data_IF_675993460108
#
_entry.id   IF_675993460108
#
_cell.length_a   1.000
_cell.length_b   1.000
_cell.length_c   1.000
_cell.angle_alpha   90.00
_cell.angle_beta   90.00
_cell.angle_gamma   90.00
#
_symmetry.space_group_name_H-M   'P 1'
#
loop_
_entity.id
_entity.type
_entity.pdbx_description
1 polymer ?
#
# COMPACT_ATOMS: atom_id res chain seq x y z
N UNK A 1 5.01 -19.81 -27.88
CA UNK A 1 5.43 -19.91 -26.64
C UNK A 1 4.49 -19.82 -25.89
N UNK A 2 3.65 -20.46 -24.88
CA UNK A 2 2.99 -20.04 -23.79
C UNK A 2 3.47 -18.94 -22.98
N UNK A 3 3.76 -17.81 -22.76
CA UNK A 3 4.35 -16.99 -21.78
C UNK A 3 3.59 -17.48 -20.22
N UNK A 4 4.89 -17.90 -19.85
CA UNK A 4 5.02 -18.42 -18.31
C UNK A 4 3.88 -17.24 -17.23
N UNK A 5 3.02 -17.58 -16.94
CA UNK A 5 2.01 -16.95 -15.59
C UNK A 5 2.52 -17.22 -14.12
N UNK A 6 2.87 -16.24 -13.31
CA UNK A 6 2.49 -16.54 -12.04
C UNK A 6 0.85 -16.99 -11.41
N UNK A 7 1.05 -18.23 -11.29
CA UNK A 7 -0.45 -18.88 -10.39
C UNK A 7 -0.50 -18.13 -9.37
N UNK A 8 -1.45 -17.32 -8.79
CA UNK A 8 -1.76 -16.44 -7.42
C UNK A 8 -2.87 -17.18 -6.73
N UNK A 9 -2.42 -17.42 -5.47
CA UNK A 9 -3.29 -17.71 -4.39
C UNK A 9 -3.81 -16.55 -3.57
N UNK A 10 -5.06 -16.08 -2.87
CA UNK A 10 -5.76 -15.41 -2.14
C UNK A 10 -5.51 -15.69 -0.84
N UNK A 11 -4.96 -15.27 -0.06
CA UNK A 11 -5.26 -15.87 1.92
C UNK A 11 -6.41 -14.95 2.20
N UNK A 12 -7.88 -15.39 2.40
CA UNK A 12 -8.84 -14.40 2.22
C UNK A 12 -9.73 -14.07 1.06
N UNK A 13 -10.77 -13.91 1.42
CA UNK A 13 -12.11 -13.41 0.61
C UNK A 13 -12.06 -12.29 1.35
N UNK A 14 -11.24 -11.00 1.40
CA UNK A 14 -11.26 -9.98 1.84
C UNK A 14 -11.84 -8.75 0.86
N UNK A 15 -12.79 -7.74 1.21
CA UNK A 15 -13.40 -6.83 -0.03
C UNK A 15 -12.27 -6.29 -0.86
N UNK A 16 -10.94 -6.18 -0.54
CA UNK A 16 -10.02 -5.40 -1.17
C UNK A 16 -9.60 -6.48 -2.58
N UNK A 17 -9.54 -7.79 -2.33
CA UNK A 17 -9.22 -8.78 -2.94
C UNK A 17 -10.53 -8.58 -4.10
N UNK A 18 -11.64 -8.60 -3.50
CA UNK A 18 -12.98 -8.58 -4.69
C UNK A 18 -12.68 -7.76 -5.71
N UNK A 19 -12.58 -6.81 -4.75
CA UNK A 19 -12.88 -4.94 -6.02
C UNK A 19 -11.87 -4.71 -6.35
N UNK A 20 -10.39 -5.29 -6.04
CA UNK A 20 -9.39 -4.46 -7.11
C UNK A 20 -8.50 -5.38 -7.17
N UNK A 21 -7.59 -6.47 -6.50
CA UNK A 21 -6.79 -6.97 -6.24
C UNK A 21 -6.38 -8.40 -7.81
N UNK A 22 -7.99 -8.77 -7.44
CA UNK A 22 -8.57 -10.21 -8.32
C UNK A 22 -8.30 -9.76 -9.88
N UNK A 23 -9.49 -8.46 -9.67
CA UNK A 23 -9.61 -8.36 -11.13
C UNK A 23 -8.08 -7.56 -11.83
N UNK A 24 -7.14 -7.17 -11.11
CA UNK A 24 -5.98 -7.09 -11.45
C UNK A 24 -5.29 -8.13 -12.00
N UNK A 25 -5.51 -9.02 -11.08
CA UNK A 25 -4.85 -10.56 -11.54
C UNK A 25 -5.17 -10.56 -12.62
N UNK A 26 -6.82 -11.05 -13.19
CA UNK A 26 -7.26 -11.03 -14.23
C UNK A 26 -7.30 -10.50 -15.42
N UNK A 27 -6.88 -9.26 -15.02
CA UNK A 27 -6.40 -8.09 -16.59
C UNK A 27 -4.97 -8.17 -16.50
N UNK A 28 -4.40 -8.89 -15.80
CA UNK A 28 -2.23 -8.77 -15.85
C UNK A 28 -2.29 -10.06 -17.07
N UNK A 29 -1.26 -9.88 -17.58
CA UNK A 29 -0.53 -10.46 -19.11
C UNK A 29 0.14 -12.10 -18.44
N UNK A 30 0.67 -12.09 -17.33
CA UNK A 30 1.28 -12.49 -16.18
C UNK A 30 1.11 -13.15 -15.24
N UNK A 31 0.05 -13.13 -14.86
CA UNK A 31 -0.44 -13.41 -13.76
C UNK A 31 -1.66 -14.81 -14.19
N UNK A 32 -1.81 -15.55 -13.41
CA UNK A 32 -3.55 -16.67 -13.37
C UNK A 32 -4.15 -16.96 -11.79
N UNK A 33 -5.22 -16.38 -11.66
CA UNK A 33 -5.99 -16.53 -10.68
C UNK A 33 -6.14 -18.36 -10.17
N UNK A 34 -4.98 -18.65 -9.75
CA UNK A 34 -5.13 -20.13 -9.46
C UNK A 34 -5.89 -20.50 -8.20
N UNK A 35 -5.76 -20.00 -7.22
CA UNK A 35 -6.09 -20.45 -5.97
C UNK A 35 -7.17 -19.33 -4.99
N UNK A 36 -8.29 -19.51 -4.53
CA UNK A 36 -8.77 -18.74 -3.65
C UNK A 36 -8.78 -19.53 -2.07
N UNK A 37 -8.92 -18.53 -1.36
CA UNK A 37 -9.65 -19.20 0.80
C UNK A 37 -9.49 -18.60 1.50
N UNK A 38 -10.24 -19.10 2.41
CA UNK A 38 -11.32 -18.30 3.31
C UNK A 38 -11.85 -19.23 4.61
N UNK A 39 -11.73 -18.85 5.57
CA UNK A 39 -12.37 -19.62 6.45
C UNK A 39 -14.14 -19.23 6.81
N UNK A 40 -14.60 -18.72 5.93
CA UNK A 40 -16.01 -18.55 6.32
C UNK A 40 -16.62 -19.33 4.71
N UNK A 41 -17.57 -20.09 4.53
CA UNK A 41 -17.79 -21.00 3.66
C UNK A 41 -18.77 -20.11 2.72
N UNK A 42 -19.57 -19.59 3.09
CA UNK A 42 -20.67 -18.52 2.18
C UNK A 42 -19.48 -17.53 1.80
N UNK A 43 -18.61 -17.14 1.87
CA UNK A 43 -17.87 -16.13 1.36
C UNK A 43 -16.74 -17.05 0.42
N UNK A 44 -16.14 -17.85 0.63
CA UNK A 44 -15.32 -19.01 -0.42
C UNK A 44 -16.16 -19.10 -1.36
N UNK A 45 -17.86 -19.41 -1.38
CA UNK A 45 -18.90 -19.76 -2.35
C UNK A 45 -18.82 -18.66 -3.16
N UNK A 46 -19.45 -17.69 -2.66
CA UNK A 46 -19.44 -16.11 -3.59
C UNK A 46 -18.11 -15.90 -4.20
N UNK A 47 -16.98 -16.40 -3.28
CA UNK A 47 -15.78 -16.00 -4.50
C UNK A 47 -15.86 -16.84 -5.94
N UNK A 48 -15.61 -18.22 -5.41
CA UNK A 48 -16.04 -19.42 -6.65
C UNK A 48 -16.50 -19.38 -7.44
N UNK A 49 -18.23 -18.33 -7.60
CA UNK A 49 -18.82 -18.16 -7.92
C UNK A 49 -18.78 -17.19 -9.12
N UNK A 50 -18.21 -16.20 -8.60
CA UNK A 50 -17.60 -14.87 -8.88
C UNK A 50 -16.43 -14.78 -9.92
N UNK A 51 -15.42 -15.56 -9.39
CA UNK A 51 -13.93 -15.57 -9.69
C UNK A 51 -13.65 -16.57 -10.42
N UNK A 52 -14.44 -17.79 -10.21
CA UNK A 52 -14.11 -19.20 -11.18
C UNK A 52 -12.72 -19.60 -11.28
N UNK A 53 -12.10 -19.58 -9.52
CA UNK A 53 -10.78 -20.24 -9.93
C UNK A 53 -10.66 -21.30 -10.27
N UNK A 54 -9.23 -22.00 -10.37
CA UNK A 54 -8.99 -23.35 -10.16
C UNK A 54 -9.19 -24.53 -9.30
N UNK A 55 -8.32 -23.77 -8.39
CA UNK A 55 -8.80 -24.61 -6.76
C UNK A 55 -9.14 -23.05 -5.83
N UNK A 56 -10.19 -24.07 -4.94
CA UNK A 56 -10.48 -23.32 -3.91
C UNK A 56 -10.24 -24.04 -2.11
N UNK A 57 -9.98 -23.22 -1.32
CA UNK A 57 -9.72 -24.25 -0.07
C UNK A 57 -10.40 -23.34 0.70
N UNK A 58 -10.67 -24.35 2.07
CA UNK A 58 -11.29 -23.92 3.18
C UNK A 58 -10.60 -23.49 4.38
N UNK A 59 -9.29 -23.81 4.33
CA UNK A 59 -8.24 -23.40 5.14
C UNK A 59 -7.25 -22.27 4.46
N UNK A 60 -6.61 -21.76 5.19
CA UNK A 60 -4.84 -20.45 4.37
C UNK A 60 -4.10 -21.62 4.32
N UNK A 61 -3.88 -22.59 5.32
CA UNK A 61 -2.80 -23.57 5.23
C UNK A 61 -2.85 -24.86 4.23
N UNK A 62 -3.98 -24.78 3.63
CA UNK A 62 -4.36 -26.05 2.41
C UNK A 62 -3.70 -25.10 0.83
N UNK A 63 -4.31 -23.65 1.21
CA UNK A 63 -3.51 -23.27 -0.23
C UNK A 63 -2.01 -23.16 0.20
N UNK A 64 -1.23 -22.93 1.18
CA UNK A 64 -0.07 -22.70 1.40
C UNK A 64 0.70 -23.70 0.83
N UNK A 65 0.25 -25.08 1.02
CA UNK A 65 0.26 -26.79 0.85
C UNK A 65 0.44 -26.77 -0.86
N UNK A 66 -0.57 -26.42 -1.62
CA UNK A 66 -0.49 -26.42 -3.13
C UNK A 66 0.50 -26.44 -3.66
N UNK A 67 1.48 -27.16 -4.31
CA UNK A 67 2.75 -27.23 -4.67
C UNK A 67 2.22 -26.37 -6.04
N UNK A 68 1.52 -25.94 -6.81
CA UNK A 68 0.95 -25.37 -7.84
C UNK A 68 0.54 -23.88 -7.59
N UNK A 69 0.90 -23.50 -6.58
CA UNK A 69 0.49 -21.60 -6.26
C UNK A 69 2.04 -21.34 -6.03
N UNK A 70 2.38 -20.28 -6.92
CA UNK A 70 3.98 -19.46 -7.16
C UNK A 70 3.69 -18.28 -6.04
N UNK A 71 2.59 -17.70 -5.89
CA UNK A 71 3.02 -16.22 -5.36
C UNK A 71 1.45 -16.32 -4.29
N UNK A 72 1.31 -15.74 -3.56
CA UNK A 72 0.21 -15.74 -2.73
C UNK A 72 0.22 -14.33 -2.48
N UNK A 73 -1.51 -13.62 -2.48
CA UNK A 73 -1.86 -12.37 -1.97
C UNK A 73 -2.30 -12.17 -0.31
N UNK A 74 -1.92 -11.56 0.44
CA UNK A 74 -2.34 -11.30 1.73
C UNK A 74 -3.00 -10.08 2.24
N UNK A 75 -4.28 -10.21 1.74
CA UNK A 75 -5.41 -9.02 2.68
C UNK A 75 -5.87 -9.31 3.67
N UNK A 76 -5.46 -9.61 4.70
CA UNK A 76 -5.54 -9.55 5.64
C UNK A 76 -5.63 -8.63 6.82
N UNK A 77 -5.95 -8.50 8.15
CA UNK A 77 -6.20 -7.19 8.97
C UNK A 77 -4.43 -7.41 8.82
N UNK A 78 -4.32 -6.12 9.74
CA UNK A 78 -2.73 -5.48 9.43
C UNK A 78 -1.81 -6.66 10.56
N UNK A 79 -2.28 -7.15 11.80
CA UNK A 79 -1.82 -7.59 12.96
C UNK A 79 -1.51 -9.04 12.50
N UNK A 80 -2.49 -9.55 10.95
CA UNK A 80 -2.24 -10.29 10.88
C UNK A 80 -1.32 -10.79 9.86
N UNK A 81 -0.38 -9.82 9.12
CA UNK A 81 0.47 -9.66 7.64
C UNK A 81 1.59 -10.41 8.35
N UNK A 82 1.85 -10.55 9.09
CA UNK A 82 3.62 -11.03 9.93
C UNK A 82 3.71 -12.62 9.62
N UNK A 83 2.34 -13.15 10.47
CA UNK A 83 1.72 -14.87 10.41
C UNK A 83 2.19 -15.28 9.89
N UNK A 84 1.22 -14.97 8.76
CA UNK A 84 1.08 -15.62 7.20
C UNK A 84 2.24 -15.43 6.56
N UNK A 85 3.13 -13.99 6.25
CA UNK A 85 3.69 -14.13 6.03
C UNK A 85 4.76 -15.32 6.10
N UNK A 86 5.19 -14.94 6.91
CA UNK A 86 6.03 -16.36 7.46
C UNK A 86 5.83 -17.71 6.90
N UNK A 87 4.49 -18.13 7.32
CA UNK A 87 3.76 -18.82 6.86
C UNK A 87 4.11 -19.29 5.69
N UNK A 88 3.45 -18.26 4.56
CA UNK A 88 3.72 -18.53 3.03
C UNK A 88 5.44 -18.48 2.84
N UNK A 89 6.28 -17.82 3.30
CA UNK A 89 7.89 -17.78 2.93
C UNK A 89 7.93 -19.77 3.62
N UNK A 90 8.09 -19.69 4.66
CA UNK A 90 8.02 -21.04 5.01
C UNK A 90 7.68 -22.50 3.67
N UNK A 91 6.74 -22.38 3.02
CA UNK A 91 5.94 -22.99 1.80
C UNK A 91 6.74 -22.51 1.24
N UNK A 92 7.64 -21.91 0.67
CA UNK A 92 8.50 -21.08 -0.90
C UNK A 92 7.46 -20.44 -1.76
N UNK A 93 6.42 -19.91 -1.05
CA UNK A 93 5.67 -18.63 -2.07
C UNK A 93 6.07 -17.35 -2.06
N UNK A 94 5.94 -16.52 -2.63
CA UNK A 94 6.28 -15.24 -3.23
C UNK A 94 5.45 -14.90 -2.52
N UNK A 95 5.32 -13.64 -2.12
CA UNK A 95 4.25 -12.84 -1.41
C UNK A 95 3.91 -11.25 -1.55
N UNK A 96 3.19 -10.84 -1.85
CA UNK A 96 2.34 -9.38 -2.06
C UNK A 96 1.50 -9.41 -0.76
N UNK A 97 2.18 -8.54 0.39
CA UNK A 97 2.00 -8.15 1.52
C UNK A 97 0.84 -7.08 1.54
N UNK A 98 -0.79 -6.86 1.43
CA UNK A 98 -1.37 -5.34 2.08
C UNK A 98 -0.29 -4.99 2.59
N UNK A 99 -1.02 -3.48 2.38
CA UNK A 99 0.06 -2.12 3.39
C UNK A 99 -0.66 -2.28 4.86
N UNK A 100 -0.76 -1.32 5.76
CA UNK A 100 0.95 -1.58 6.04
C UNK A 100 1.70 -2.87 6.11
N UNK A 101 2.83 -3.58 5.71
CA UNK A 101 3.31 -4.55 5.50
C UNK A 101 3.91 -5.32 6.58
N UNK A 102 3.91 -4.31 8.05
CA UNK A 102 3.57 -4.77 9.33
C UNK A 102 3.46 -3.86 10.08
N UNK A 103 2.90 -4.33 11.61
CA UNK A 103 2.79 -3.22 12.78
C UNK A 103 4.06 -2.59 13.70
N UNK A 104 5.11 -2.77 12.99
CA UNK A 104 6.19 -2.67 13.58
C UNK A 104 7.80 -2.96 12.62
N UNK A 105 8.24 -1.49 12.28
CA UNK A 105 10.08 -1.95 11.69
C UNK A 105 10.66 -3.88 12.17
N UNK A 106 10.91 -4.05 13.30
CA UNK A 106 11.12 -5.55 13.77
C UNK A 106 10.36 -6.35 12.97
N UNK A 107 8.87 -6.37 13.09
CA UNK A 107 8.00 -7.35 12.35
C UNK A 107 8.53 -7.88 10.54
N UNK A 108 8.88 -6.20 10.29
CA UNK A 108 9.22 -5.98 8.66
C UNK A 108 10.20 -6.83 8.42
N UNK A 109 11.06 -6.49 9.32
CA UNK A 109 12.76 -7.13 8.98
C UNK A 109 12.75 -8.77 9.29
N UNK A 110 11.84 -9.20 10.12
CA UNK A 110 12.13 -10.82 10.51
C UNK A 110 11.49 -11.23 9.35
N UNK A 111 10.38 -10.73 8.78
CA UNK A 111 9.91 -11.25 7.43
C UNK A 111 10.15 -11.16 6.22
N UNK A 112 11.09 -9.86 6.24
CA UNK A 112 12.03 -9.81 5.07
C UNK A 112 13.38 -11.38 5.17
N UNK A 113 13.61 -11.24 6.57
CA UNK A 113 14.57 -12.39 6.74
C UNK A 113 14.13 -13.71 6.01
N UNK A 114 12.96 -14.17 6.89
CA UNK A 114 12.13 -15.37 6.78
C UNK A 114 12.04 -15.44 5.05
N UNK A 115 11.72 -14.69 4.19
CA UNK A 115 11.47 -14.71 2.70
C UNK A 115 12.85 -14.86 2.05
N UNK A 116 13.83 -14.15 2.52
CA UNK A 116 15.20 -14.20 2.30
C UNK A 116 15.75 -15.52 2.03
N UNK A 117 15.80 -16.30 2.70
CA UNK A 117 16.19 -17.87 3.96
C UNK A 117 15.57 -18.85 2.98
N UNK A 118 14.13 -18.80 2.54
CA UNK A 118 13.33 -19.51 1.72
C UNK A 118 13.65 -18.79 0.70
N UNK A 119 14.10 -18.03 -0.58
CA UNK A 119 14.67 -17.43 -1.06
C UNK A 119 13.26 -17.18 -2.33
N UNK A 120 12.34 -16.34 -1.57
CA UNK A 120 11.31 -15.89 -2.30
C UNK A 120 11.21 -14.66 -2.12
N UNK A 121 10.15 -13.89 -2.62
CA UNK A 121 9.84 -12.23 -2.79
C UNK A 121 8.91 -11.51 -2.01
N UNK A 122 9.25 -10.39 -1.31
CA UNK A 122 8.50 -10.00 -0.35
C UNK A 122 8.19 -9.07 -0.82
N UNK A 123 6.74 -8.43 -1.63
CA UNK A 123 6.67 -6.53 -1.96
C UNK A 123 5.13 -6.45 -1.15
N UNK A 124 5.38 -4.81 -0.53
CA UNK A 124 4.22 -4.35 0.09
C UNK A 124 3.72 -3.84 -1.03
N UNK A 125 2.14 -3.89 -0.54
CA UNK A 125 1.05 -3.72 -1.56
C UNK A 125 0.61 -1.73 -1.47
N UNK A 126 1.73 -1.08 -2.06
CA UNK A 126 1.48 0.11 -2.36
C UNK A 126 0.76 0.72 -4.21
N UNK A 127 -0.07 -0.14 -4.11
CA UNK A 127 -0.52 -0.24 -5.99
C UNK A 127 -0.57 0.67 -6.64
N UNK A 128 -0.90 2.29 -5.82
CA UNK A 128 -0.91 3.92 -6.39
C UNK A 128 0.81 3.49 -6.80
N UNK A 129 2.03 3.35 -6.31
CA UNK A 129 3.47 3.70 -6.76
C UNK A 129 3.51 3.30 -7.91
N UNK A 130 2.53 2.14 -9.24
CA UNK A 130 2.76 1.84 -9.76
C UNK A 130 2.16 2.14 -11.04
N UNK A 131 1.50 3.79 -10.72
CA UNK A 131 0.35 4.50 -11.29
C UNK A 131 1.03 5.28 -12.19
N UNK A 132 0.99 5.44 -13.64
CA UNK A 132 1.52 6.75 -13.88
C UNK A 132 1.61 8.16 -13.37
N UNK A 133 0.27 8.55 -12.76
CA UNK A 133 -0.04 9.59 -11.98
C UNK A 133 1.53 9.76 -11.01
N UNK A 134 1.89 9.00 -10.41
CA UNK A 134 2.71 8.93 -8.99
C UNK A 134 4.22 9.17 -9.80
N UNK A 135 4.25 8.51 -11.20
CA UNK A 135 5.81 8.06 -11.74
C UNK A 135 5.47 9.76 -12.43
N UNK A 136 4.83 10.61 -12.80
CA UNK A 136 4.81 11.72 -13.52
C UNK A 136 4.45 12.71 -12.69
N UNK A 137 4.31 12.59 -11.75
CA UNK A 137 4.47 14.12 -10.08
C UNK A 137 5.87 13.69 -9.67
N UNK A 138 6.31 12.46 -9.54
CA UNK A 138 7.97 12.83 -9.50
C UNK A 138 8.93 12.60 -10.66
N UNK A 139 8.55 12.50 -11.89
CA UNK A 139 9.54 13.31 -12.70
C UNK A 139 9.63 14.62 -13.00
N UNK A 140 8.22 15.23 -12.71
CA UNK A 140 7.88 16.75 -12.60
C UNK A 140 8.95 17.19 -11.19
N UNK A 141 8.60 16.30 -10.45
CA UNK A 141 9.22 17.38 -8.89
C UNK A 141 10.84 17.02 -9.30
N UNK A 142 11.32 15.92 -9.58
CA UNK A 142 13.14 15.76 -9.94
C UNK A 142 13.54 16.04 -11.34
N UNK A 143 12.53 16.88 -12.58
CA UNK A 143 12.98 17.68 -13.09
C UNK A 143 13.34 18.70 -12.96
N UNK A 144 13.07 19.75 -11.10
CA UNK A 144 12.74 20.86 -10.97
C UNK A 144 11.56 21.52 -11.55
N UNK A 145 10.74 21.59 -12.19
CA UNK A 145 9.88 22.09 -12.39
C UNK A 145 8.75 23.10 -11.44
N UNK A 146 9.46 22.73 -10.45
CA UNK A 146 8.82 23.75 -9.41
C UNK A 146 9.65 24.46 -8.21
N UNK A 147 11.33 24.18 -8.81
CA UNK A 147 12.36 24.39 -7.94
C UNK A 147 12.71 23.30 -6.73
N UNK A 148 13.65 23.75 -6.33
CA UNK A 148 13.68 22.85 -4.96
C UNK A 148 12.16 22.69 -3.31
N UNK A 149 11.78 21.77 -3.78
CA UNK A 149 10.85 21.32 -2.53
C UNK A 149 11.56 21.53 -1.39
N UNK A 150 10.42 22.73 -0.76
CA UNK A 150 10.38 23.38 0.40
C UNK A 150 9.47 22.71 1.60
N UNK A 151 8.15 22.19 0.94
CA UNK A 151 7.02 21.82 1.92
C UNK A 151 6.08 20.89 1.13
N UNK A 152 5.21 19.50 2.09
CA UNK A 152 4.64 18.28 1.47
C UNK A 152 3.62 18.47 2.41
N UNK A 153 2.32 18.95 1.51
CA UNK A 153 1.46 17.84 2.64
C UNK A 153 0.67 16.78 2.08
N UNK A 154 -0.07 16.24 2.39
CA UNK A 154 -0.77 14.83 2.33
C UNK A 154 -2.09 14.77 3.18
N UNK A 155 -3.09 14.37 2.58
CA UNK A 155 -4.53 13.72 3.35
C UNK A 155 -5.14 13.03 2.77
N UNK A 156 -5.48 11.81 3.43
CA UNK A 156 -6.25 10.90 3.61
C UNK A 156 -7.61 10.61 4.64
N UNK A 157 -8.49 10.87 4.33
CA UNK A 157 -9.66 10.58 5.31
C UNK A 157 -10.88 10.25 4.61
N UNK A 158 -12.10 9.71 5.36
CA UNK A 158 -12.88 9.39 5.18
C UNK A 158 -13.90 9.32 6.49
N UNK A 159 -15.30 9.60 6.45
CA UNK A 159 -15.65 8.95 7.47
C UNK A 159 -15.78 7.48 7.39
N UNK A 160 -15.64 6.90 8.55
CA UNK A 160 -15.66 5.13 8.77
C UNK A 160 -16.68 5.17 9.76
N UNK A 161 -18.33 4.62 9.50
CA UNK A 161 -19.60 4.90 9.77
C UNK A 161 -19.66 3.19 10.57
N UNK A 162 -19.68 2.20 10.30
CA UNK A 162 -19.79 0.87 10.86
C UNK A 162 -18.36 0.65 12.15
N UNK A 163 -19.22 1.09 13.32
CA UNK A 163 -18.41 0.82 14.50
C UNK A 163 -17.96 -0.43 14.53
N UNK A 164 -18.56 -1.75 14.02
CA UNK A 164 -17.34 -2.81 13.93
C UNK A 164 -16.94 -3.62 13.13
N UNK A 165 -16.20 -2.26 11.95
CA UNK A 165 -14.91 -2.15 10.79
C UNK A 165 -13.86 -2.83 12.11
N UNK A 166 -13.06 -3.74 11.21
CA UNK A 166 -11.54 -3.96 11.67
C UNK A 166 -10.47 -3.22 11.91
N UNK A 167 -11.04 -1.52 10.92
CA UNK A 167 -9.77 -1.00 11.29
C UNK A 167 -9.86 -0.14 12.52
N UNK A 168 -11.57 -0.64 13.23
CA UNK A 168 -11.02 0.26 14.68
C UNK A 168 -10.93 -1.48 16.14
N UNK A 169 -10.28 -2.45 15.45
CA UNK A 169 -10.10 -3.62 15.85
C UNK A 169 -8.58 -3.27 16.71
N UNK A 170 -7.94 -2.74 17.73
CA UNK A 170 -6.83 -2.64 18.50
C UNK A 170 -6.06 -4.22 18.55
N UNK A 171 -6.97 -5.04 18.82
CA UNK A 171 -6.79 -6.62 18.27
C UNK A 171 -5.91 -6.89 17.30
N UNK A 172 -6.14 -6.03 16.43
CA UNK A 172 -5.81 -6.51 15.05
C UNK A 172 -5.46 -5.44 14.32
N UNK A 173 -4.83 -4.58 15.29
CA UNK A 173 -3.77 -3.72 15.05
C UNK A 173 -4.58 -2.45 13.79
N UNK A 174 -5.74 -2.31 14.20
CA UNK A 174 -6.07 -0.85 13.69
C UNK A 174 -5.73 0.45 13.66
N UNK A 175 -6.26 1.10 13.01
CA UNK A 175 -6.35 2.18 13.46
C UNK A 175 -5.93 3.63 12.37
N UNK A 176 -6.03 5.05 11.91
CA UNK A 176 -6.29 5.55 10.57
C UNK A 176 -4.65 5.37 10.29
N UNK A 177 -3.60 5.58 11.55
CA UNK A 177 -2.49 6.08 11.29
C UNK A 177 -1.89 4.20 10.09
N UNK A 178 -2.27 3.60 10.39
CA UNK A 178 -2.05 2.01 9.87
C UNK A 178 -2.85 2.17 8.51
N UNK A 179 -3.75 2.45 8.40
CA UNK A 179 -4.98 1.79 7.14
C UNK A 179 -4.60 3.23 6.42
N UNK A 180 -4.75 4.22 6.16
CA UNK A 180 -4.61 5.30 5.52
C UNK A 180 -3.19 6.88 5.63
N UNK A 181 -2.83 6.57 7.21
CA UNK A 181 -2.00 7.91 7.28
C UNK A 181 -0.44 6.84 6.56
N UNK A 182 -0.50 5.74 6.63
CA UNK A 182 0.49 4.74 5.87
C UNK A 182 0.95 5.51 4.46
N UNK A 183 -0.10 5.46 3.74
CA UNK A 183 -0.05 6.19 2.15
C UNK A 183 0.78 7.72 2.37
N UNK A 184 0.40 8.78 2.74
CA UNK A 184 0.45 9.77 3.12
C UNK A 184 1.95 9.90 3.77
N UNK A 185 2.75 8.73 4.57
CA UNK A 185 4.31 8.69 5.05
C UNK A 185 4.42 8.33 3.67
N UNK A 186 4.38 7.30 2.83
CA UNK A 186 4.93 6.44 1.78
C UNK A 186 4.96 7.47 0.90
N UNK A 187 4.23 8.68 0.78
CA UNK A 187 4.36 9.28 -0.88
C UNK A 187 4.86 10.56 -0.53
N UNK A 188 4.76 11.00 0.67
CA UNK A 188 5.43 11.94 0.87
C UNK A 188 7.84 11.87 0.73
N UNK A 189 7.82 10.40 1.48
CA UNK A 189 9.23 9.74 1.80
C UNK A 189 9.72 9.70 0.03
N UNK A 190 8.65 9.08 -0.67
CA UNK A 190 9.01 8.91 -1.79
C UNK A 190 9.39 10.06 -3.09
N UNK A 191 8.06 11.43 -3.04
CA UNK A 191 8.65 12.32 -3.23
C UNK A 191 9.56 12.96 -2.91
N UNK A 192 10.20 13.62 -1.93
CA UNK A 192 11.36 14.01 -1.55
C UNK A 192 12.67 13.16 -1.62
N UNK A 193 12.60 11.94 -1.10
CA UNK A 193 13.26 10.84 -1.79
C UNK A 193 14.69 10.67 -0.78
N UNK A 194 14.23 11.16 -0.10
CA UNK A 194 15.50 10.57 1.68
C UNK A 194 14.37 10.45 2.79
N UNK A 195 14.67 9.93 3.76
CA UNK A 195 13.79 9.58 5.01
C UNK A 195 13.93 11.34 6.07
N UNK A 196 12.84 11.23 6.64
CA UNK A 196 13.03 12.04 7.87
C UNK A 196 13.53 12.15 8.87
N UNK A 197 14.71 13.32 9.42
CA UNK A 197 15.41 13.08 10.12
C UNK A 197 14.58 13.68 11.89
N UNK A 198 13.61 14.29 11.80
CA UNK A 198 12.69 14.24 12.98
C UNK A 198 11.22 13.93 12.21
N UNK A 199 10.59 13.82 13.67
CA UNK A 199 8.84 13.84 13.11
C UNK A 199 8.48 14.51 14.35
N UNK A 200 7.09 15.13 14.87
CA UNK A 200 5.93 15.02 15.75
C UNK A 200 4.97 14.67 15.20
N UNK A 201 4.14 13.89 16.38
CA UNK A 201 3.05 13.47 15.99
C UNK A 201 2.19 13.31 16.61
N UNK A 202 0.59 13.79 16.55
CA UNK A 202 -0.44 14.09 17.41
C UNK A 202 -1.55 13.17 16.88
N UNK A 203 -2.59 12.86 17.91
CA UNK A 203 -3.40 11.83 17.11
C UNK A 203 -4.61 12.05 18.16
N UNK A 204 -6.07 12.04 17.59
CA UNK A 204 -7.20 11.27 18.78
C UNK A 204 -7.25 9.95 18.81
N UNK A 205 -7.06 9.23 19.60
CA UNK A 205 -7.19 7.73 20.19
C UNK A 205 -8.67 7.58 20.67
N UNK A 206 -9.51 6.55 20.11
CA UNK A 206 -11.06 6.43 20.68
C UNK A 206 -10.89 5.92 22.00
N UNK A 207 -11.95 6.21 22.25
CA UNK A 207 -12.12 5.95 23.79
C UNK A 207 -12.76 4.33 23.79
N UNK A 208 -13.30 4.07 22.79
CA UNK A 208 -14.10 2.58 22.36
C UNK A 208 -13.17 1.48 22.05
N UNK A 209 -12.25 2.19 20.82
CA UNK A 209 -11.61 1.65 19.70
C UNK A 209 -10.27 0.77 20.24
N UNK A 210 -10.04 2.20 20.95
CA UNK A 210 -8.63 1.67 21.83
C UNK A 210 -7.47 1.73 20.51
N UNK A 211 -7.92 2.70 19.56
CA UNK A 211 -6.87 2.95 18.37
C UNK A 211 -6.73 4.25 17.79
N UNK A 212 -5.81 4.82 17.03
CA UNK A 212 -5.75 5.95 16.66
C UNK A 212 -7.06 6.35 15.53
N UNK A 213 -8.02 7.25 15.85
CA UNK A 213 -9.06 7.23 14.74
C UNK A 213 -8.82 8.79 14.02
N UNK A 214 -7.72 9.70 14.19
CA UNK A 214 -6.88 10.39 13.55
C UNK A 214 -5.42 10.89 13.58
N UNK A 215 -4.41 11.04 12.47
CA UNK A 215 -3.41 11.69 13.22
C UNK A 215 -2.98 12.51 12.58
N UNK A 216 -2.14 13.41 13.08
CA UNK A 216 -1.37 14.95 12.06
C UNK A 216 -0.20 14.69 12.74
N UNK A 217 1.12 14.11 11.76
CA UNK A 217 2.62 13.87 11.50
C UNK A 217 2.80 15.20 11.18
N UNK A 218 3.57 15.89 11.51
CA UNK A 218 4.97 16.47 11.01
C UNK A 218 6.37 16.41 10.81
N UNK A 219 7.01 16.08 10.00
CA UNK A 219 8.21 15.69 9.17
C UNK A 219 9.21 16.25 9.24
N UNK A 220 10.19 16.39 9.95
CA UNK A 220 11.49 17.31 9.48
C UNK A 220 12.52 16.15 8.25
N UNK A 221 12.83 17.30 7.26
CA UNK A 221 13.63 16.50 6.68
C UNK A 221 14.87 17.40 6.27
N UNK A 222 16.58 16.68 6.09
CA UNK A 222 17.36 17.49 5.43
C UNK A 222 17.24 18.50 4.29
N UNK A 223 18.11 20.02 4.52
CA UNK A 223 17.98 21.04 3.28
C UNK A 223 16.64 21.89 3.92
N UNK A 224 15.90 22.28 4.82
CA UNK A 224 15.00 22.82 5.60
C UNK A 224 13.80 22.20 4.84
N UNK A 225 13.52 21.11 4.63
CA UNK A 225 12.13 20.36 3.71
C UNK A 225 11.61 19.61 4.84
N UNK A 226 10.15 20.34 5.24
CA UNK A 226 8.96 19.76 5.82
C UNK A 226 7.90 19.28 5.46
N UNK A 227 7.41 18.16 5.88
CA UNK A 227 6.48 17.71 5.20
C UNK A 227 5.23 17.62 6.81
N UNK A 228 4.02 17.68 6.62
CA UNK A 228 2.72 17.54 6.82
C UNK A 228 1.69 16.17 6.46
N UNK A 229 1.28 15.09 7.15
CA UNK A 229 0.73 13.68 7.11
C UNK A 229 -0.70 13.75 8.18
N UNK A 230 -1.79 14.23 7.44
CA UNK A 230 -3.44 14.22 8.16
C UNK A 230 -4.00 13.05 7.79
N UNK A 231 -4.35 12.11 8.75
CA UNK A 231 -5.54 11.33 8.44
C UNK A 231 -6.11 10.93 9.08
N UNK A 232 -7.84 10.96 8.68
CA UNK A 232 -8.59 10.43 9.76
C UNK A 232 -9.81 9.90 9.20
N UNK A 233 -10.31 8.70 10.40
CA UNK A 233 -12.03 8.15 10.20
C UNK A 233 -12.64 9.20 10.23
N UNK A 234 -13.06 10.33 10.57
CA UNK A 234 -14.04 11.18 11.23
C UNK A 234 -14.35 12.23 10.55
N UNK A 235 -13.82 12.20 9.29
CA UNK A 235 -13.80 13.13 8.32
C UNK A 235 -14.42 12.93 6.72
N UNK A 236 -14.74 13.81 6.27
CA UNK A 236 -15.61 13.41 4.79
C UNK A 236 -14.15 12.99 4.10
N UNK A 237 -14.47 12.27 3.00
CA UNK A 237 -13.43 11.54 1.76
C UNK A 237 -12.54 12.75 1.62
N UNK A 238 -11.32 12.99 1.52
CA UNK A 238 -10.27 13.78 1.19
C UNK A 238 -9.14 12.83 0.65
N UNK A 239 -8.21 12.57 -0.43
CA UNK A 239 -7.52 11.48 -1.01
C UNK A 239 -6.51 12.79 -1.95
N UNK A 240 -5.36 13.44 -1.68
CA UNK A 240 -4.92 14.23 -1.94
C UNK A 240 -3.57 14.95 -1.41
N UNK A 241 -2.43 15.31 -2.63
CA UNK A 241 -1.11 16.16 -1.74
C UNK A 241 -1.15 16.96 -2.33
N UNK A 242 -0.51 18.20 -1.83
CA UNK A 242 0.20 19.21 -2.28
C UNK A 242 1.73 19.42 -1.85
N UNK A 243 2.41 19.87 -3.13
CA UNK A 243 4.41 19.93 -3.42
C UNK A 243 4.53 21.10 -3.54
N UNK A 244 4.71 21.98 -2.75
CA UNK A 244 5.23 22.98 -2.73
C UNK A 244 7.05 23.58 -2.69
N UNK A 245 7.52 24.07 -3.78
CA UNK A 245 8.72 24.35 -4.38
C UNK A 245 8.90 25.90 -4.04
N UNK A 246 10.28 26.21 -4.61
CA UNK A 246 10.70 27.46 -4.71
C UNK A 246 10.48 28.56 -5.83
N UNK A 247 9.85 27.64 -6.72
CA UNK A 247 9.59 28.24 -8.30
C UNK A 247 7.85 28.42 -8.59
N UNK A 248 7.13 27.53 -7.61
CA UNK A 248 5.41 26.58 -8.10
C UNK A 248 5.11 25.63 -7.34
N UNK A 249 3.98 25.06 -7.39
CA UNK A 249 3.37 24.10 -6.43
C UNK A 249 3.05 23.03 -7.77
N UNK A 250 2.84 21.97 -7.14
CA UNK A 250 2.13 20.69 -7.68
C UNK A 250 1.12 20.01 -6.99
N UNK A 251 -0.31 20.36 -7.43
CA UNK A 251 -1.59 19.65 -6.44
C UNK A 251 -1.93 18.68 -7.24
N UNK A 252 -2.29 17.47 -6.85
CA UNK A 252 -2.62 16.13 -7.16
C UNK A 252 -3.98 15.47 -6.40
N UNK A 253 -4.71 16.39 -7.10
CA UNK A 253 -6.12 16.48 -6.00
C UNK A 253 -6.94 15.01 -6.00
N UNK A 254 -6.45 14.24 -6.55
CA UNK A 254 -6.76 12.33 -6.62
C UNK A 254 -5.82 11.56 -6.81
N UNK A 255 -5.22 10.69 -5.72
CA UNK A 255 -4.23 10.01 -5.45
C UNK A 255 -4.57 8.52 -5.59
N UNK A 256 -5.01 7.99 -4.62
CA UNK A 256 -4.46 6.39 -4.27
C UNK A 256 -5.29 5.34 -4.91
N UNK A 257 -6.31 5.74 -5.73
CA UNK A 257 -6.77 4.54 -6.64
C UNK A 257 -7.52 5.26 -7.95
N UNK A 258 -6.64 6.17 -8.66
CA UNK A 258 -7.08 6.50 -9.61
C UNK A 258 -6.97 5.54 -10.89
N UNK A 259 -8.04 5.81 -11.54
CA UNK A 259 -8.69 5.09 -12.65
C UNK A 259 -8.79 5.63 -13.49
N UNK A 260 -8.61 5.91 -15.36
CA UNK A 260 -9.01 6.83 -16.18
C UNK A 260 -7.78 7.94 -16.25
N UNK A 261 -8.65 9.01 -16.60
CA UNK A 261 -7.97 10.44 -16.81
C UNK A 261 -7.67 11.36 -15.42
N UNK A 262 -6.86 11.93 -15.13
CA UNK A 262 -6.69 12.64 -13.74
C UNK A 262 -5.67 13.14 -14.22
N UNK A 263 -5.65 14.53 -13.31
CA UNK A 263 -5.02 15.61 -13.32
C UNK A 263 -4.10 15.96 -12.04
N UNK A 264 -2.47 16.31 -12.72
CA UNK A 264 -1.85 17.28 -11.81
C UNK A 264 -2.30 18.76 -12.51
N UNK A 265 -1.94 19.33 -11.12
CA UNK A 265 -2.14 21.12 -11.67
C UNK A 265 -1.03 21.42 -10.96
N UNK A 266 -0.03 21.84 -12.19
CA UNK A 266 1.00 23.01 -11.41
C UNK A 266 1.03 24.23 -11.94
N UNK A 267 1.07 25.12 -10.77
CA UNK A 267 1.00 26.78 -10.88
C UNK A 267 2.21 27.37 -10.60
N UNK A 268 2.56 28.12 -11.05
CA UNK A 268 3.73 29.22 -10.95
C UNK A 268 3.46 30.86 -11.47
N UNK A 269 4.34 31.79 -11.45
CA UNK A 269 4.20 32.89 -11.65
C UNK A 269 3.78 33.29 -12.90
N UNK A 270 4.22 32.23 -14.01
CA UNK A 270 4.09 32.69 -15.06
C UNK A 270 2.39 32.20 -15.73
N UNK A 271 1.51 31.62 -14.79
CA UNK A 271 0.12 30.76 -15.20
C UNK A 271 0.20 29.41 -14.56
N UNK A 272 -1.24 28.68 -14.78
CA UNK A 272 -1.34 27.58 -14.39
C UNK A 272 -1.47 26.21 -15.24
N UNK A 273 -1.13 25.48 -15.43
CA UNK A 273 -0.96 24.57 -16.18
C UNK A 273 -1.86 23.21 -15.30
N UNK A 274 -2.41 22.31 -16.41
CA UNK A 274 -3.07 21.18 -15.62
C UNK A 274 -2.76 19.94 -17.09
N UNK A 275 -2.17 18.60 -16.39
CA UNK A 275 -1.43 17.90 -16.88
C UNK A 275 -2.29 16.76 -16.83
N UNK A 276 -3.17 16.47 -18.10
CA UNK A 276 -3.73 15.44 -18.18
C UNK A 276 -2.95 13.93 -17.81
N UNK A 277 -3.40 12.81 -16.71
CA UNK A 277 -2.46 11.57 -16.93
C UNK A 277 -3.46 10.20 -17.00
N UNK A 278 -3.07 9.44 -18.14
CA UNK A 278 -4.42 8.38 -18.07
C UNK A 278 -3.79 7.14 -17.70
N UNK A 279 -4.66 6.66 -16.33
CA UNK A 279 -4.14 5.99 -15.60
C UNK A 279 -5.02 4.29 -15.85
N UNK A 280 -4.25 3.54 -16.40
CA UNK A 280 -4.78 2.22 -15.82
C UNK A 280 -4.80 1.32 -14.44
N UNK A 281 -5.50 0.95 -14.42
CA UNK A 281 -5.39 -0.04 -13.48
C UNK A 281 -4.15 -0.18 -12.31
N UNK A 282 -4.05 0.44 -11.17
CA UNK A 282 -3.33 -0.01 -10.51
C UNK A 282 -2.73 -1.18 -9.73
N UNK A 283 -3.82 -1.86 -9.58
CA UNK A 283 -3.15 -3.04 -9.52
C UNK A 283 -2.87 -4.02 -10.27
N UNK A 284 -3.90 -3.65 -11.41
CA UNK A 284 -3.43 -4.85 -12.38
C UNK A 284 -1.61 -4.49 -12.62
N UNK A 285 -1.21 -3.29 -12.68
CA UNK A 285 0.23 -2.55 -12.90
C UNK A 285 1.02 -3.16 -12.17
N UNK A 286 0.62 -3.44 -10.70
CA UNK A 286 1.28 -4.08 -9.13
C UNK A 286 1.40 -5.76 -9.59
N UNK A 287 0.30 -6.35 -10.30
CA UNK A 287 0.84 -7.94 -10.44
C UNK A 287 1.61 -8.04 -11.78
N UNK A 288 1.50 -7.27 -12.53
CA UNK A 288 2.35 -7.53 -13.49
C UNK A 288 3.98 -6.81 -13.21
N UNK A 289 4.13 -5.96 -12.46
CA UNK A 289 5.84 -6.18 -11.80
C UNK A 289 5.94 -6.90 -11.46
N UNK A 290 4.87 -7.11 -10.12
CA UNK A 290 6.20 -8.33 -9.06
C UNK A 290 5.97 -9.90 -9.89
N UNK A 291 5.28 -10.15 -10.85
CA UNK A 291 5.41 -10.72 -11.84
C UNK A 291 6.80 -11.33 -12.52
N UNK A 292 7.02 -10.03 -12.80
CA UNK A 292 8.08 -9.48 -13.65
C UNK A 292 9.47 -9.88 -12.53
N UNK A 293 9.25 -9.34 -11.77
CA UNK A 293 10.33 -9.78 -10.50
C UNK A 293 10.46 -11.10 -10.16
N UNK A 294 9.59 -11.91 -10.50
CA UNK A 294 9.38 -13.57 -10.04
C UNK A 294 9.99 -14.33 -11.32
N UNK A 295 9.46 -14.02 -12.36
CA UNK A 295 9.50 -14.37 -13.66
C UNK A 295 10.99 -14.32 -14.47
N UNK A 296 11.61 -13.06 -14.67
CA UNK A 296 12.18 -12.53 -15.06
C UNK A 296 13.90 -11.52 -14.36
N UNK A 297 13.42 -11.42 -12.55
CA UNK A 297 14.63 -11.17 -12.40
C UNK A 297 14.62 -9.65 -11.94
N UNK A 298 13.67 -8.83 -12.31
CA UNK A 298 13.20 -7.67 -11.96
C UNK A 298 13.32 -6.93 -10.70
N UNK A 299 13.57 -5.75 -10.66
CA UNK A 299 13.68 -5.05 -8.96
C UNK A 299 12.46 -4.93 -8.95
N UNK A 300 11.80 -5.11 -7.31
CA UNK A 300 10.53 -4.79 -7.09
C UNK A 300 10.96 -3.01 -7.38
N UNK A 301 9.81 -2.31 -7.67
CA UNK A 301 9.80 -0.71 -7.87
C UNK A 301 9.45 0.00 -6.07
N UNK A 302 8.58 -1.25 -5.26
CA UNK A 302 8.50 -0.73 -3.72
C UNK A 302 9.62 -1.73 -3.11
N UNK A 303 11.13 -1.03 -2.91
CA UNK A 303 11.79 -1.87 -2.28
C UNK A 303 11.74 -2.40 -0.83
N UNK A 304 12.70 -3.27 -0.44
CA UNK A 304 12.26 -3.76 1.06
C UNK A 304 12.77 -2.84 1.98
N UNK A 305 13.76 -1.81 1.64
CA UNK A 305 13.94 -0.51 2.21
C UNK A 305 12.94 0.43 2.75
N UNK A 306 12.45 0.61 1.20
CA UNK A 306 11.42 1.59 1.34
C UNK A 306 9.91 1.51 2.16
N UNK A 307 9.47 -0.01 2.33
CA UNK A 307 8.40 -0.66 3.26
C UNK A 307 9.53 -0.99 4.58
N UNK A 308 10.42 -0.87 5.17
CA UNK A 308 10.89 -0.79 6.45
C UNK A 308 11.11 0.24 6.99
N UNK A 309 11.84 1.42 6.21
CA UNK A 309 11.34 2.66 6.64
C UNK A 309 9.96 3.91 6.58
N UNK A 310 9.22 3.20 6.11
CA UNK A 310 7.76 3.25 6.00
C UNK A 310 7.06 3.18 7.42
N UNK A 311 7.64 1.37 7.64
CA UNK A 311 7.52 1.15 9.38
C UNK A 311 7.79 2.03 10.29
N UNK A 312 8.99 2.12 10.28
CA UNK A 312 9.45 3.01 10.92
C UNK A 312 9.13 4.22 11.39
N UNK A 313 8.90 4.99 10.34
CA UNK A 313 8.02 6.32 10.71
C UNK A 313 6.83 6.12 11.39
N UNK A 314 6.11 4.90 11.07
CA UNK A 314 4.75 4.89 11.34
C UNK A 314 4.99 4.29 12.86
N UNK A 315 5.99 3.22 13.23
CA UNK A 315 6.29 2.96 14.71
C UNK A 315 6.31 4.28 15.51
N UNK A 316 7.34 4.87 15.06
CA UNK A 316 7.40 6.73 15.60
C UNK A 316 6.65 7.34 16.01
N UNK A 317 5.90 7.39 15.20
CA UNK A 317 4.31 8.02 15.17
C UNK A 317 3.70 7.45 15.93
N UNK A 318 3.26 6.44 16.13
CA UNK A 318 2.32 5.82 17.30
C UNK A 318 2.71 5.92 18.22
N UNK A 319 3.73 5.74 18.62
CA UNK A 319 4.45 6.15 19.81
C UNK A 319 4.28 7.04 20.85
N UNK A 320 4.58 8.10 19.68
CA UNK A 320 3.78 9.63 20.32
C UNK A 320 2.48 9.55 20.42
N UNK A 321 1.18 9.44 19.59
CA UNK A 321 0.21 9.36 19.52
C UNK A 321 -0.68 8.51 20.55
N UNK A 322 0.04 7.49 21.18
CA UNK A 322 -0.20 6.56 22.55
C UNK A 322 -0.15 6.61 23.95
N UNK A 323 0.78 7.62 24.08
CA UNK A 323 1.73 8.35 24.81
C UNK A 323 0.21 9.23 26.21
#
# INVERSE_FOLDING_TARGET
MDKMKVKWGIISCAGIAESSVIPGILGAQNAELYAISSRGPDKLEKFKNKFNPVKAYESYEELLDDPLVDAVYIPLPNGLHYEWTLKAAAKKKHVLCEKPMGISEEQVKKMKEECDKNGVLLMEAFAYRHSPLTVKVKELVDNGVIGKVKFIESHFSFMLKDSEDVRLLSSLAGGATYDIGCYNINVIRYIIGVEPVSLYATGKVGEKSGVDESSCIVMDFDGDVKAVSYCSFNCTLRSEYTIVGEKGIISVPVIFNTKGDTKIVVKKDEGIEEITVNCPDNYMLEVEQIGRCILQGEKPYITFEDSLNNARVIDEALRQIRK
#
